data_IF_700387160018
#
_entry.id   IF_700387160018
#
_cell.length_a   1.000
_cell.length_b   1.000
_cell.length_c   1.000
_cell.angle_alpha   90.00
_cell.angle_beta   90.00
_cell.angle_gamma   90.00
#
_symmetry.space_group_name_H-M   'P 1'
#
loop_
_entity.id
_entity.type
_entity.pdbx_description
1 polymer ?
#
# COMPACT_ATOMS: atom_id res chain seq x y z
N UNK A 1 22.38 -7.37 -8.80
CA UNK A 1 21.97 -7.57 -10.26
C UNK A 1 21.53 -6.49 -10.62
N UNK A 2 20.29 -5.47 -9.91
CA UNK A 2 19.84 -4.32 -10.40
C UNK A 2 20.34 -3.59 -9.65
N UNK A 3 20.68 -2.08 -9.76
CA UNK A 3 20.61 -1.11 -8.69
C UNK A 3 19.81 -0.35 -8.57
N UNK A 4 19.91 0.44 -7.59
CA UNK A 4 18.98 1.81 -8.19
C UNK A 4 18.32 2.68 -8.76
N UNK A 5 19.65 2.62 -9.78
CA UNK A 5 19.44 3.33 -11.17
C UNK A 5 18.91 2.37 -11.94
N UNK A 6 18.73 1.46 -12.21
CA UNK A 6 18.60 0.07 -12.61
C UNK A 6 17.14 0.37 -12.91
N UNK A 7 16.71 0.51 -11.43
CA UNK A 7 15.17 0.32 -10.66
C UNK A 7 14.35 1.80 -11.15
N UNK A 8 15.06 2.90 -11.23
CA UNK A 8 14.45 4.14 -11.78
C UNK A 8 14.15 4.06 -13.10
N UNK A 9 15.16 3.44 -13.95
CA UNK A 9 15.28 3.19 -15.28
C UNK A 9 13.85 2.30 -15.75
N UNK A 10 13.52 0.97 -14.89
CA UNK A 10 12.60 0.13 -15.00
C UNK A 10 11.27 0.88 -14.56
N UNK A 11 11.20 2.07 -13.25
CA UNK A 11 10.38 2.38 -13.10
C UNK A 11 9.87 3.39 -13.96
N UNK A 12 10.90 4.57 -14.57
CA UNK A 12 10.21 5.88 -15.75
C UNK A 12 10.82 5.72 -16.68
N UNK A 13 11.60 4.80 -17.56
CA UNK A 13 12.05 4.51 -18.59
C UNK A 13 11.93 3.56 -19.61
N UNK A 14 13.12 2.72 -19.67
CA UNK A 14 12.35 1.63 -20.91
C UNK A 14 13.11 -0.14 -20.44
N UNK A 15 12.46 -0.74 -20.91
CA UNK A 15 12.94 -1.89 -20.06
C UNK A 15 13.91 -2.40 -20.77
N UNK A 16 14.03 -1.76 -21.98
CA UNK A 16 15.08 -2.79 -22.64
C UNK A 16 16.29 -2.41 -21.75
N UNK A 17 16.80 -1.41 -21.37
CA UNK A 17 18.26 -0.85 -20.63
C UNK A 17 18.28 -1.72 -19.41
N UNK A 18 16.95 -2.29 -18.93
CA UNK A 18 17.71 -3.03 -17.91
C UNK A 18 17.42 -4.17 -17.93
N UNK A 19 16.36 -5.03 -18.71
CA UNK A 19 16.03 -6.61 -19.11
C UNK A 19 16.88 -6.76 -20.10
N UNK A 20 16.95 -5.83 -21.27
CA UNK A 20 18.27 -6.27 -22.29
C UNK A 20 16.79 -5.98 -23.92
N UNK A 21 18.03 -6.53 -24.32
CA UNK A 21 17.18 -5.93 -26.57
C UNK A 21 15.75 -6.44 -26.56
N UNK A 22 15.85 -7.48 -26.00
CA UNK A 22 14.57 -8.85 -26.46
C UNK A 22 13.87 -8.39 -25.29
N UNK A 23 13.30 -7.61 -24.84
CA UNK A 23 12.30 -6.69 -24.15
C UNK A 23 11.99 -5.39 -25.05
N UNK A 24 12.50 -4.92 -25.92
CA UNK A 24 12.74 -3.47 -26.47
C UNK A 24 11.37 -3.26 -27.12
N UNK A 25 10.43 -4.05 -27.47
CA UNK A 25 9.23 -4.47 -28.17
C UNK A 25 7.89 -4.05 -27.24
N UNK A 26 8.62 -4.15 -25.97
CA UNK A 26 7.25 -3.88 -24.63
C UNK A 26 7.54 -1.95 -24.94
N UNK A 27 8.39 -1.60 -24.97
CA UNK A 27 8.79 -0.32 -24.77
C UNK A 27 7.93 1.17 -25.71
N UNK A 28 7.14 -0.04 -26.77
CA UNK A 28 6.51 0.34 -27.91
C UNK A 28 5.00 0.23 -27.21
N UNK A 29 4.68 -0.33 -26.37
CA UNK A 29 3.30 -0.36 -26.16
C UNK A 29 2.98 1.07 -24.80
N UNK A 30 1.44 1.14 -25.20
CA UNK A 30 0.80 2.14 -24.70
C UNK A 30 1.03 2.18 -22.69
N UNK A 31 1.56 1.17 -22.13
CA UNK A 31 1.49 0.92 -20.68
C UNK A 31 2.19 -0.69 -20.55
N UNK A 32 3.17 -0.84 -19.39
CA UNK A 32 3.92 -2.30 -19.19
C UNK A 32 3.43 -2.52 -17.76
N UNK A 33 4.17 -3.07 -16.96
CA UNK A 33 4.35 -3.37 -15.77
C UNK A 33 5.36 -2.52 -15.49
N UNK A 34 4.99 -1.83 -14.40
CA UNK A 34 6.17 -0.90 -13.63
C UNK A 34 6.42 -0.73 -11.95
N UNK A 35 7.26 -0.57 -11.53
CA UNK A 35 6.61 -0.34 -10.15
C UNK A 35 6.32 1.24 -9.85
N UNK A 36 6.48 1.73 -8.54
CA UNK A 36 6.10 3.09 -8.31
C UNK A 36 7.20 3.98 -8.36
N UNK A 37 7.03 5.33 -8.31
CA UNK A 37 8.15 6.25 -8.52
C UNK A 37 8.53 7.32 -7.78
N UNK A 38 9.66 8.00 -7.68
CA UNK A 38 9.33 8.95 -6.59
C UNK A 38 10.08 8.64 -5.22
N UNK A 39 9.31 9.33 -4.39
CA UNK A 39 9.79 8.76 -2.98
C UNK A 39 8.85 7.09 -2.25
N UNK A 40 7.88 6.79 -3.36
CA UNK A 40 7.66 5.66 -3.48
C UNK A 40 8.13 4.29 -4.41
N UNK A 41 9.21 4.21 -4.86
CA UNK A 41 10.36 3.67 -5.26
C UNK A 41 10.74 2.80 -4.19
N UNK A 42 10.30 1.48 -3.30
CA UNK A 42 10.21 1.48 -2.18
C UNK A 42 11.18 0.16 -2.56
N UNK A 43 12.41 0.29 -3.07
CA UNK A 43 13.43 -0.96 -3.38
C UNK A 43 14.70 -0.23 -3.78
N UNK A 44 15.72 -0.80 -3.20
CA UNK A 44 16.77 -0.21 -3.21
C UNK A 44 17.88 -1.15 -4.36
N UNK A 45 17.64 -2.06 -4.17
CA UNK A 45 18.45 -2.57 -5.37
C UNK A 45 17.61 -4.60 -5.34
N UNK A 46 17.93 -5.14 -6.00
CA UNK A 46 17.76 -6.91 -7.02
C UNK A 46 19.03 -7.23 -6.28
N UNK A 47 19.07 -8.34 -5.43
CA UNK A 47 20.15 -8.83 -5.34
C UNK A 47 20.90 -10.37 -5.73
N UNK A 48 19.85 -10.95 -5.36
CA UNK A 48 19.35 -12.14 -6.53
C UNK A 48 18.03 -12.48 -7.49
N UNK A 49 18.44 -13.46 -8.35
CA UNK A 49 17.34 -13.38 -9.15
C UNK A 49 17.34 -14.92 -9.82
N UNK A 50 16.37 -15.97 -9.35
CA UNK A 50 16.25 -17.13 -10.34
C UNK A 50 14.63 -17.88 -11.05
N UNK A 51 15.10 -16.75 -12.07
CA UNK A 51 13.68 -16.78 -12.96
C UNK A 51 14.51 -16.79 -14.72
N UNK A 52 13.76 -16.79 -15.05
CA UNK A 52 14.28 -17.02 -16.76
C UNK A 52 13.15 -16.43 -17.76
N UNK A 53 13.36 -15.44 -18.51
CA UNK A 53 12.30 -15.14 -19.48
C UNK A 53 11.82 -16.17 -20.25
N UNK A 54 9.86 -16.16 -21.06
CA UNK A 54 9.23 -16.61 -21.19
C UNK A 54 8.73 -17.84 -20.43
N UNK A 55 9.14 -18.20 -19.41
CA UNK A 55 9.10 -19.77 -18.23
C UNK A 55 8.55 -19.20 -17.30
N UNK A 56 7.01 -19.46 -17.58
CA UNK A 56 5.75 -19.12 -16.14
C UNK A 56 6.00 -20.61 -15.12
N UNK A 57 6.91 -20.49 -14.86
CA UNK A 57 7.47 -22.00 -13.04
C UNK A 57 7.90 -21.15 -11.70
N UNK A 58 7.53 -21.52 -11.04
CA UNK A 58 8.21 -21.61 -9.78
C UNK A 58 9.37 -20.54 -9.85
N UNK A 59 9.45 -19.52 -8.97
CA UNK A 59 10.90 -18.48 -9.40
C UNK A 59 10.85 -17.62 -7.89
N UNK A 60 12.16 -16.92 -8.10
CA UNK A 60 12.52 -16.19 -7.06
C UNK A 60 12.88 -15.21 -7.17
N UNK A 61 13.11 -14.37 -6.41
CA UNK A 61 13.85 -12.81 -6.00
C UNK A 61 13.95 -12.17 -4.76
N UNK A 62 15.19 -11.51 -4.91
CA UNK A 62 15.75 -11.28 -3.52
C UNK A 62 15.79 -9.78 -3.93
N UNK A 63 15.42 -8.75 -3.27
CA UNK A 63 14.93 -7.46 -2.98
C UNK A 63 15.98 -6.91 -1.68
N UNK A 64 16.12 -5.56 -1.68
CA UNK A 64 16.74 -4.58 -0.21
C UNK A 64 15.76 -3.24 -0.74
N UNK A 65 15.50 -3.06 0.33
CA UNK A 65 15.18 -1.46 0.40
C UNK A 65 15.61 -0.49 1.60
N UNK A 66 16.55 0.19 1.72
CA UNK A 66 17.45 0.83 2.95
C UNK A 66 16.35 2.32 2.21
N UNK A 67 15.82 2.15 3.83
CA UNK A 67 14.83 3.38 4.58
C UNK A 67 15.98 4.57 4.65
N UNK A 68 14.95 5.49 3.90
CA UNK A 68 15.64 6.68 4.21
C UNK A 68 15.57 7.12 5.69
N UNK A 69 16.27 7.90 6.14
CA UNK A 69 15.89 8.61 7.54
C UNK A 69 14.96 9.74 7.58
N UNK A 70 14.79 10.63 6.87
CA UNK A 70 14.41 11.40 6.52
C UNK A 70 12.81 11.29 5.24
N UNK A 71 12.27 9.93 4.86
CA UNK A 71 11.40 9.14 4.32
C UNK A 71 10.07 10.05 4.65
N UNK A 72 9.39 10.55 3.73
CA UNK A 72 8.08 11.41 3.98
C UNK A 72 6.89 10.53 4.44
N UNK A 73 6.91 9.38 4.63
CA UNK A 73 6.26 8.43 5.27
C UNK A 73 6.51 8.29 6.43
N UNK A 74 7.49 8.74 6.83
CA UNK A 74 7.83 8.01 8.74
C UNK A 74 6.81 8.67 9.44
N UNK A 75 6.53 7.87 10.66
CA UNK A 75 5.90 8.32 11.67
C UNK A 75 6.77 8.19 13.10
N UNK A 76 7.03 9.22 13.87
CA UNK A 76 7.92 8.83 14.58
C UNK A 76 9.14 7.89 14.27
N UNK A 77 9.81 8.47 13.60
CA UNK A 77 11.14 7.51 12.97
C UNK A 77 10.57 6.43 12.36
N UNK A 78 9.40 5.55 12.32
CA UNK A 78 8.74 4.43 11.77
C UNK A 78 8.46 4.23 10.62
N UNK A 79 8.55 3.10 9.74
CA UNK A 79 7.68 3.14 8.34
C UNK A 79 6.22 2.43 8.30
N UNK A 80 5.71 3.21 8.74
CA UNK A 80 4.42 2.29 8.51
C UNK A 80 3.90 0.45 7.64
N UNK A 81 3.52 0.03 8.13
CA UNK A 81 3.01 -1.39 7.77
C UNK A 81 2.79 -1.37 6.23
N UNK A 82 2.25 -0.64 6.04
CA UNK A 82 1.29 -0.35 4.69
C UNK A 82 2.40 -0.16 3.63
N UNK A 83 3.52 0.59 4.03
CA UNK A 83 4.32 0.92 3.31
C UNK A 83 5.15 -0.42 3.17
N UNK A 84 6.00 -0.82 4.35
CA UNK A 84 6.51 -2.10 4.01
C UNK A 84 6.45 -3.39 3.28
N UNK A 85 4.88 -3.54 3.44
CA UNK A 85 3.82 -4.37 2.66
C UNK A 85 4.24 -3.93 1.48
N UNK A 86 3.91 -2.89 0.85
CA UNK A 86 4.18 -2.30 -0.56
C UNK A 86 5.67 -2.38 -1.14
N UNK A 87 6.65 -2.24 -0.30
CA UNK A 87 7.84 -2.59 -0.81
C UNK A 87 8.56 -3.73 -0.75
N UNK A 88 7.77 -4.88 -0.44
CA UNK A 88 7.69 -6.31 -0.84
C UNK A 88 6.83 -6.95 -2.01
N UNK A 89 5.88 -5.59 -2.97
CA UNK A 89 5.60 -6.21 -3.94
C UNK A 89 6.05 -5.95 -5.71
N UNK A 90 7.68 -5.90 -5.08
CA UNK A 90 8.78 -6.69 -6.42
C UNK A 90 8.51 -7.52 -7.18
N UNK A 91 7.11 -8.47 -7.17
CA UNK A 91 6.65 -9.68 -7.65
C UNK A 91 6.25 -8.35 -9.01
N UNK A 92 5.71 -7.54 -8.74
CA UNK A 92 5.45 -6.79 -10.21
C UNK A 92 6.78 -7.11 -11.30
N UNK A 93 7.98 -6.76 -10.33
CA UNK A 93 8.97 -6.88 -11.51
C UNK A 93 9.41 -8.41 -12.31
N UNK A 94 9.31 -9.63 -11.25
CA UNK A 94 9.52 -10.49 -11.45
C UNK A 94 8.44 -11.24 -12.30
N UNK A 95 7.38 -10.78 -12.70
CA UNK A 95 6.31 -10.98 -13.26
C UNK A 95 6.69 -10.35 -14.54
N UNK A 96 7.31 -9.16 -14.65
CA UNK A 96 7.84 -8.57 -16.10
C UNK A 96 8.67 -9.30 -16.24
N UNK A 97 9.83 -9.69 -15.88
CA UNK A 97 10.90 -10.07 -16.32
C UNK A 97 10.47 -11.60 -17.12
N UNK A 98 9.35 -12.21 -16.42
CA UNK A 98 9.15 -13.51 -17.06
C UNK A 98 8.13 -13.27 -18.34
N UNK A 99 8.20 -11.93 -18.58
CA UNK A 99 7.58 -11.30 -19.90
C UNK A 99 5.90 -11.34 -20.31
N UNK A 100 5.28 -11.15 -19.16
CA UNK A 100 3.68 -10.67 -18.99
C UNK A 100 3.50 -9.89 -19.87
N UNK A 101 4.14 -8.67 -20.20
CA UNK A 101 3.75 -7.92 -21.49
C UNK A 101 4.03 -8.02 -22.56
N UNK A 102 4.68 -8.88 -22.72
CA UNK A 102 4.84 -9.50 -24.16
C UNK A 102 2.98 -10.56 -24.26
N UNK A 103 2.88 -10.61 -23.49
CA UNK A 103 1.39 -10.96 -23.71
C UNK A 103 -0.09 -10.34 -23.60
N UNK A 104 0.22 -9.35 -22.75
CA UNK A 104 -0.89 -7.99 -22.24
C UNK A 104 -0.40 -6.89 -23.01
N UNK A 105 0.43 -6.60 -24.21
CA UNK A 105 0.69 -6.09 -24.97
C UNK A 105 0.09 -4.38 -24.71
N UNK A 106 -0.03 -3.98 -23.44
CA UNK A 106 -0.40 -3.00 -22.90
C UNK A 106 -2.14 -2.45 -23.10
N UNK A 107 -2.87 -3.67 -23.04
CA UNK A 107 -4.51 -3.61 -22.64
C UNK A 107 -4.53 -4.59 -21.44
N UNK A 108 -3.80 -5.20 -20.74
CA UNK A 108 -4.39 -4.80 -19.14
C UNK A 108 -3.44 -4.82 -18.47
N UNK A 109 -3.89 -4.31 -17.03
CA UNK A 109 -3.28 -3.82 -15.92
C UNK A 109 -3.59 -5.10 -14.44
N UNK A 110 -2.39 -4.63 -13.48
CA UNK A 110 -1.92 -5.48 -12.70
C UNK A 110 -3.17 -4.85 -11.64
N UNK A 111 -3.58 -5.68 -11.00
CA UNK A 111 -4.44 -6.05 -9.62
C UNK A 111 -3.95 -7.03 -8.78
N UNK A 112 -3.71 -6.42 -7.23
CA UNK A 112 -3.61 -7.47 -6.58
C UNK A 112 -5.21 -8.34 -5.94
N UNK A 113 -5.47 -9.66 -5.62
CA UNK A 113 -6.80 -9.78 -5.45
C UNK A 113 -6.83 -10.35 -3.59
N UNK A 114 -6.26 -10.63 -3.56
CA UNK A 114 -5.60 -11.45 -1.80
C UNK A 114 -4.81 -12.28 -1.46
N UNK A 115 -4.35 -12.01 0.17
CA UNK A 115 -3.00 -12.17 0.76
C UNK A 115 -3.76 -12.15 1.93
N UNK A 116 -2.45 -12.72 2.90
CA UNK A 116 -2.54 -13.13 3.86
C UNK A 116 -1.28 -12.27 5.04
N UNK A 117 -1.40 -11.29 5.31
CA UNK A 117 0.04 -10.40 6.41
C UNK A 117 -0.31 -11.23 7.85
N UNK A 118 1.10 -11.38 8.00
CA UNK A 118 1.53 -12.07 9.82
C UNK A 118 2.48 -10.61 10.48
N UNK A 119 2.62 -10.01 10.66
CA UNK A 119 3.15 -9.36 10.89
C UNK A 119 4.03 -10.31 12.53
N UNK A 120 5.28 -10.39 12.76
CA UNK A 120 5.83 -10.92 13.39
C UNK A 120 6.93 -9.63 14.71
N UNK A 121 7.11 -8.54 14.07
CA UNK A 121 8.54 -7.98 15.22
C UNK A 121 7.72 -6.16 14.78
N UNK A 122 8.72 -5.69 15.54
CA UNK A 122 8.39 -4.07 15.31
C UNK A 122 8.66 -3.53 14.46
N UNK A 123 7.78 -2.46 14.17
CA UNK A 123 7.81 -1.59 13.18
C UNK A 123 9.68 -1.13 13.05
N UNK A 124 9.73 -1.33 11.57
CA UNK A 124 11.14 -0.68 11.30
C UNK A 124 11.40 0.70 11.02
N UNK A 125 12.56 1.13 10.88
CA UNK A 125 13.03 2.56 10.98
C UNK A 125 14.11 2.95 9.99
N UNK A 126 13.23 4.43 9.76
CA UNK A 126 14.50 5.31 9.02
C UNK A 126 16.23 4.27 9.04
N UNK A 127 17.06 4.51 8.66
CA UNK A 127 18.04 3.72 8.49
C UNK A 127 18.01 2.34 8.33
N UNK A 128 17.19 1.41 8.38
CA UNK A 128 16.92 0.29 8.41
C UNK A 128 17.03 -0.15 6.99
N UNK A 129 17.59 -1.28 7.32
CA UNK A 129 17.56 -2.34 5.26
C UNK A 129 16.55 -3.27 5.73
N UNK A 130 15.38 -3.02 4.76
CA UNK A 130 14.22 -4.31 4.38
C UNK A 130 15.11 -5.36 3.97
N UNK A 131 15.06 -6.92 3.69
CA UNK A 131 15.50 -7.68 2.61
C UNK A 131 14.03 -8.39 2.84
N UNK A 132 13.81 -8.29 1.36
CA UNK A 132 12.61 -9.44 1.04
C UNK A 132 12.89 -10.70 0.00
N UNK A 133 12.98 -11.63 0.47
CA UNK A 133 12.47 -13.14 -0.25
C UNK A 133 11.71 -13.43 -0.69
N UNK A 134 11.42 -13.21 -1.54
CA UNK A 134 9.43 -13.33 -2.57
C UNK A 134 9.81 -14.24 -3.92
N UNK A 135 9.26 -15.24 -3.59
CA UNK A 135 8.63 -16.45 -4.50
C UNK A 135 7.16 -15.99 -5.25
N UNK A 136 7.29 -16.16 -6.82
CA UNK A 136 6.44 -16.64 -7.28
C UNK A 136 6.24 -18.49 -7.35
N UNK A 137 5.36 -18.65 -6.84
CA UNK A 137 4.17 -20.33 -6.22
C UNK A 137 4.33 -20.88 -7.08
N UNK A 138 3.14 -20.22 -7.56
CA UNK A 138 2.22 -21.32 -9.51
C UNK A 138 1.66 -20.05 -10.26
N UNK A 139 1.21 -20.54 -10.94
CA UNK A 139 0.36 -20.12 -12.25
C UNK A 139 -1.26 -20.40 -12.73
N UNK A 140 -2.27 -19.71 -12.78
CA UNK A 140 -3.34 -19.83 -13.04
C UNK A 140 -3.81 -19.23 -13.96
N UNK A 141 -4.97 -20.06 -14.85
CA UNK A 141 -5.50 -19.05 -15.87
C UNK A 141 -7.37 -19.49 -15.93
N UNK A 142 -7.31 -18.24 -16.19
CA UNK A 142 -9.28 -17.80 -16.35
C UNK A 142 -8.93 -17.10 -17.34
N UNK A 143 -9.69 -18.06 -18.68
CA UNK A 143 -9.75 -17.52 -19.30
C UNK A 143 -8.78 -17.06 -20.20
N UNK A 144 -8.62 -15.67 -20.98
CA UNK A 144 -7.16 -15.04 -21.16
C UNK A 144 -6.68 -14.27 -20.08
N UNK A 145 -7.21 -14.33 -18.78
CA UNK A 145 -6.51 -13.59 -17.69
C UNK A 145 -5.19 -14.71 -17.06
N UNK A 146 -3.93 -14.66 -17.39
CA UNK A 146 -3.04 -15.07 -16.22
C UNK A 146 -3.43 -14.32 -14.77
N UNK A 147 -3.51 -15.37 -13.70
CA UNK A 147 -3.33 -15.15 -12.12
C UNK A 147 -2.16 -16.02 -11.99
N UNK A 148 -1.17 -15.23 -10.77
CA UNK A 148 0.01 -15.57 -10.01
C UNK A 148 -0.11 -15.82 -8.73
N UNK A 149 0.60 -16.96 -8.38
CA UNK A 149 0.35 -16.77 -6.49
C UNK A 149 1.73 -16.76 -6.15
N UNK A 150 2.21 -15.40 -5.49
CA UNK A 150 3.26 -15.48 -4.17
C UNK A 150 3.18 -15.07 -3.00
N UNK A 151 4.45 -15.29 -2.32
CA UNK A 151 4.91 -14.92 -1.06
C UNK A 151 6.31 -14.37 -1.34
N UNK A 152 6.12 -13.79 0.18
CA UNK A 152 7.39 -13.12 0.57
C UNK A 152 7.41 -13.09 2.05
N UNK A 153 9.44 -13.05 2.79
CA UNK A 153 9.77 -13.50 3.89
C UNK A 153 10.22 -11.86 3.87
N UNK A 154 9.87 -10.89 4.98
CA UNK A 154 10.81 -9.42 5.34
C UNK A 154 11.70 -9.59 6.03
N UNK A 155 12.47 -9.42 6.16
CA UNK A 155 13.73 -9.23 7.69
C UNK A 155 14.45 -8.08 7.52
N UNK A 156 14.51 -7.38 8.97
CA UNK A 156 15.86 -6.44 9.23
C UNK A 156 16.99 -7.28 10.04
N UNK A 157 18.08 -7.06 9.20
CA UNK A 157 19.10 -8.16 9.35
C UNK A 157 18.70 -9.83 9.55
N UNK A 158 18.99 -10.48 10.28
CA UNK A 158 18.59 -12.22 10.31
C UNK A 158 17.33 -12.00 10.90
N UNK A 159 16.19 -10.85 11.63
CA UNK A 159 15.13 -11.18 12.36
C UNK A 159 14.27 -10.99 11.36
N UNK A 160 13.04 -11.83 11.17
CA UNK A 160 12.37 -11.99 10.19
C UNK A 160 11.14 -10.89 11.42
N UNK A 161 10.75 -9.89 10.40
CA UNK A 161 9.68 -9.40 10.55
C UNK A 161 8.15 -9.31 10.27
N UNK A 162 7.86 -9.94 8.71
CA UNK A 162 6.50 -9.67 8.06
C UNK A 162 6.91 -10.91 7.21
N UNK A 163 5.75 -11.69 7.19
CA UNK A 163 5.04 -12.64 5.97
C UNK A 163 3.89 -12.18 5.22
N UNK A 164 4.48 -12.40 3.69
CA UNK A 164 3.09 -12.52 2.93
C UNK A 164 2.91 -14.12 2.70
N UNK A 165 1.78 -14.57 2.37
CA UNK A 165 1.03 -15.77 2.15
C UNK A 165 0.08 -15.59 1.48
N UNK A 166 -0.02 -16.94 0.36
CA UNK A 166 -1.57 -16.76 -0.81
C UNK A 166 -1.71 -15.44 -1.35
N UNK A 167 -0.36 -14.88 -1.77
CA UNK A 167 -0.36 -13.40 -2.37
C UNK A 167 -1.34 -14.08 -3.55
N UNK A 168 -2.43 -13.35 -4.23
CA UNK A 168 -2.93 -13.80 -5.90
C UNK A 168 -3.56 -12.35 -6.35
N UNK A 169 -2.07 -12.07 -7.34
CA UNK A 169 -2.49 -11.18 -8.50
C UNK A 169 -2.80 -11.49 -9.58
N UNK A 170 -3.53 -10.73 -10.70
CA UNK A 170 -3.61 -10.64 -11.85
C UNK A 170 -3.37 -9.69 -12.92
N UNK A 171 -3.70 -9.89 -14.16
CA UNK A 171 -4.18 -8.85 -15.39
C UNK A 171 -5.84 -8.34 -15.53
N UNK A 172 -5.87 -7.62 -15.80
CA UNK A 172 -7.14 -7.25 -16.03
C UNK A 172 -7.23 -6.37 -17.32
N UNK A 173 -7.85 -6.16 -18.16
CA UNK A 173 -8.46 -5.29 -19.33
C UNK A 173 -9.22 -4.39 -18.21
N UNK A 174 -9.44 -2.53 -19.06
CA UNK A 174 -10.19 -1.67 -18.30
C UNK A 174 -11.89 -2.22 -18.40
N UNK A 175 -12.05 -2.71 -19.64
CA UNK A 175 -13.33 -3.26 -19.50
C UNK A 175 -13.34 -4.47 -18.06
N UNK A 176 -13.07 -5.75 -18.05
CA UNK A 176 -13.19 -6.57 -16.66
C UNK A 176 -13.21 -5.59 -15.22
N UNK A 177 -12.24 -4.64 -15.27
CA UNK A 177 -12.54 -3.67 -14.16
C UNK A 177 -13.90 -3.01 -14.12
N UNK A 178 -14.20 -2.61 -15.32
CA UNK A 178 -15.28 -1.39 -14.90
C UNK A 178 -16.68 -2.61 -14.78
N UNK A 179 -16.68 -3.79 -15.50
CA UNK A 179 -17.88 -4.69 -15.29
C UNK A 179 -17.52 -5.33 -13.71
N UNK A 180 -16.63 -5.08 -12.81
CA UNK A 180 -16.29 -5.39 -11.61
C UNK A 180 -17.19 -4.94 -10.62
N UNK A 181 -17.57 -5.80 -9.86
CA UNK A 181 -18.70 -5.62 -8.88
C UNK A 181 -18.27 -4.86 -8.03
N UNK A 182 -17.06 -5.14 -7.57
CA UNK A 182 -16.57 -4.40 -6.16
C UNK A 182 -16.41 -5.73 -4.60
N UNK A 183 -16.30 -5.33 -3.70
CA UNK A 183 -16.74 -6.18 -2.56
C UNK A 183 -18.12 -6.57 -2.89
N UNK A 184 -18.20 -8.04 -3.28
CA UNK A 184 -19.87 -8.91 -2.81
C UNK A 184 -19.88 -9.24 -1.60
N UNK A 185 -21.19 -8.86 -0.67
CA UNK A 185 -20.66 -9.50 0.71
C UNK A 185 -21.95 -10.72 0.37
N UNK A 186 -22.32 -11.52 1.38
CA UNK A 186 -22.73 -12.95 1.19
C UNK A 186 -23.87 -12.74 1.64
N UNK A 187 -25.18 -13.26 1.95
CA UNK A 187 -26.21 -12.89 2.75
C UNK A 187 -26.16 -13.36 4.14
N UNK A 188 -25.37 -14.15 4.28
CA UNK A 188 -25.03 -14.07 5.75
C UNK A 188 -24.90 -12.81 6.44
N UNK A 189 -23.67 -12.40 5.92
CA UNK A 189 -22.92 -10.95 5.93
C UNK A 189 -23.54 -9.73 6.40
N UNK A 190 -24.60 -9.85 5.26
CA UNK A 190 -25.78 -8.83 4.92
C UNK A 190 -26.55 -9.08 6.11
N UNK A 191 -26.57 -10.18 6.30
CA UNK A 191 -28.04 -10.11 7.63
C UNK A 191 -27.58 -10.05 9.01
N UNK A 192 -25.62 -10.56 9.50
CA UNK A 192 -25.05 -10.09 10.76
C UNK A 192 -25.09 -8.87 10.73
N UNK A 193 -24.97 -7.94 9.49
CA UNK A 193 -24.63 -6.50 9.34
C UNK A 193 -26.41 -6.12 9.83
N UNK A 194 -27.23 -6.22 9.28
CA UNK A 194 -28.42 -5.83 9.30
C UNK A 194 -29.36 -5.82 10.62
N UNK A 195 -29.12 -6.96 11.40
CA UNK A 195 -28.84 -7.30 13.15
C UNK A 195 -27.88 -6.83 14.16
N UNK A 196 -26.60 -6.23 13.66
CA UNK A 196 -25.96 -5.45 14.37
C UNK A 196 -26.35 -3.81 14.64
N UNK A 197 -27.19 -3.41 13.37
CA UNK A 197 -27.58 -2.01 13.26
C UNK A 197 -29.12 -2.19 13.87
N UNK A 198 -29.51 -3.08 13.84
CA UNK A 198 -30.96 -2.86 14.20
C UNK A 198 -30.35 -3.50 15.97
N UNK A 199 -29.74 -3.76 16.66
CA UNK A 199 -29.91 -4.33 17.91
C UNK A 199 -29.53 -2.71 19.24
N UNK A 200 -30.13 -3.00 20.12
CA UNK A 200 -30.86 -1.99 20.70
C UNK A 200 -29.92 -1.56 21.88
N UNK A 201 -28.89 -3.22 22.13
CA UNK A 201 -28.05 -3.86 22.95
C UNK A 201 -27.01 -3.42 22.89
N UNK A 202 -26.83 -2.52 21.80
CA UNK A 202 -25.13 -2.99 20.92
C UNK A 202 -23.85 -2.11 22.56
N UNK A 203 -23.09 -2.64 22.39
CA UNK A 203 -21.97 -2.77 22.70
C UNK A 203 -21.50 -1.13 22.62
N UNK A 204 -21.37 -0.38 23.63
CA UNK A 204 -20.99 1.20 23.55
C UNK A 204 -19.45 1.08 23.98
N UNK A 205 -18.22 1.62 22.84
CA UNK A 205 -17.30 2.06 23.14
C UNK A 205 -17.03 3.51 23.94
N UNK A 206 -16.51 3.05 24.90
CA UNK A 206 -15.91 4.28 25.54
C UNK A 206 -14.98 5.06 25.72
N UNK A 207 -14.43 5.76 24.99
CA UNK A 207 -13.09 6.57 24.59
C UNK A 207 -12.59 6.98 26.15
N UNK A 208 -11.56 6.99 26.13
CA UNK A 208 -10.51 7.11 27.67
C UNK A 208 -10.78 8.91 27.35
N UNK A 209 -10.48 10.20 26.43
CA UNK A 209 -11.00 10.94 25.80
C UNK A 209 -11.96 11.43 25.45
N UNK A 210 -12.55 12.12 26.10
CA UNK A 210 -13.26 12.90 24.71
C UNK A 210 -13.65 13.66 24.02
N UNK A 211 -13.95 13.96 22.79
CA UNK A 211 -13.88 14.95 21.97
C UNK A 211 -14.91 15.92 21.96
N UNK A 212 -14.59 17.09 21.93
CA UNK A 212 -15.82 18.22 22.01
C UNK A 212 -16.48 18.55 20.97
N UNK A 213 -15.81 18.16 19.91
CA UNK A 213 -16.51 18.16 18.17
C UNK A 213 -16.38 17.15 17.60
N UNK A 214 -17.22 17.35 16.35
CA UNK A 214 -17.34 15.97 15.61
C UNK A 214 -17.14 16.28 14.08
N UNK A 215 -16.50 17.83 14.36
CA UNK A 215 -16.31 18.13 12.04
C UNK A 215 -15.18 19.02 13.03
N UNK A 216 -13.76 18.85 12.08
CA UNK A 216 -12.30 19.25 11.77
C UNK A 216 -12.49 19.67 9.91
N UNK A 217 -11.81 20.54 10.32
CA UNK A 217 -11.23 21.58 9.03
C UNK A 217 -9.62 21.18 8.66
N UNK A 218 -9.68 21.61 7.63
CA UNK A 218 -7.79 21.51 7.50
C UNK A 218 -6.99 22.16 8.34
N UNK A 219 -7.39 22.95 9.29
CA UNK A 219 -6.09 23.88 9.83
C UNK A 219 -6.20 22.99 11.70
N UNK A 220 -7.12 22.18 11.52
CA UNK A 220 -7.27 21.24 12.83
C UNK A 220 -6.73 20.06 12.39
N UNK A 221 -6.52 19.01 11.44
CA UNK A 221 -5.76 18.30 10.90
C UNK A 221 -4.63 18.70 10.74
N UNK A 222 -4.14 19.49 10.01
CA UNK A 222 -2.78 19.53 9.78
C UNK A 222 -2.07 19.59 10.89
N UNK A 223 -2.87 20.05 12.50
CA UNK A 223 -1.73 19.96 13.89
C UNK A 223 -1.02 18.59 14.14
N UNK A 224 -2.12 17.71 13.28
CA UNK A 224 -1.96 16.58 13.66
C UNK A 224 -0.53 15.83 13.05
N UNK A 225 0.07 16.41 12.12
CA UNK A 225 1.47 16.61 11.50
C UNK A 225 2.71 16.85 12.62
N UNK A 226 2.46 18.14 13.50
CA UNK A 226 3.42 18.03 14.82
C UNK A 226 2.51 16.99 16.12
N UNK A 227 2.09 16.04 15.73
CA UNK A 227 1.49 15.59 17.08
C UNK A 227 0.44 16.52 17.92
N UNK A 228 0.33 17.50 17.39
CA UNK A 228 -0.85 18.26 18.19
C UNK A 228 -2.15 18.44 18.51
N UNK A 229 -2.33 16.66 19.03
CA UNK A 229 -3.19 16.12 19.54
C UNK A 229 -4.51 17.55 20.14
N UNK A 230 -3.93 17.82 20.88
CA UNK A 230 -4.95 19.08 21.77
C UNK A 230 -5.31 20.05 20.97
N UNK A 231 -4.53 20.80 20.19
CA UNK A 231 -4.54 22.03 19.10
C UNK A 231 -5.65 21.36 18.26
N UNK A 232 -6.10 20.33 17.59
CA UNK A 232 -6.80 19.29 16.84
C UNK A 232 -7.98 19.17 17.32
N UNK A 233 -7.95 18.05 18.48
CA UNK A 233 -9.42 17.98 19.10
C UNK A 233 -9.67 18.55 20.19
N UNK A 234 -8.98 19.72 21.05
CA UNK A 234 -9.36 20.33 21.76
C UNK A 234 -9.28 19.85 23.53
N UNK A 235 -9.92 20.44 24.29
CA UNK A 235 -11.11 19.87 25.37
C UNK A 235 -10.00 19.13 26.05
N UNK A 236 -10.70 17.72 26.95
CA UNK A 236 -9.77 16.88 27.48
C UNK A 236 -8.28 16.45 26.56
N UNK A 237 -8.49 16.44 24.96
CA UNK A 237 -7.07 15.83 24.92
C UNK A 237 -6.00 17.56 24.61
N UNK A 238 -6.62 18.53 24.65
CA UNK A 238 -5.62 19.68 25.05
C UNK A 238 -4.93 19.80 26.71
N UNK A 239 -6.01 19.09 27.79
CA UNK A 239 -5.61 19.24 29.04
C UNK A 239 -4.69 17.76 29.24
N UNK A 240 -4.76 16.90 28.57
CA UNK A 240 -4.15 15.86 28.66
C UNK A 240 -2.66 16.19 28.22
N UNK A 241 -2.54 16.60 26.90
CA UNK A 241 -1.20 17.30 26.18
C UNK A 241 -0.24 18.25 27.16
N UNK A 242 -1.04 18.81 27.78
CA UNK A 242 -0.78 20.22 28.97
C UNK A 242 -0.01 19.03 29.76
N UNK A 243 -0.59 18.01 30.15
CA UNK A 243 -0.14 17.65 31.13
C UNK A 243 1.28 16.37 30.79
N UNK A 244 1.32 15.55 29.78
CA UNK A 244 1.47 14.91 29.29
C UNK A 244 2.98 15.07 27.85
N UNK A 245 2.92 16.20 27.49
CA UNK A 245 3.55 16.35 26.28
C UNK A 245 2.63 16.59 25.22
N UNK A 246 3.50 16.37 23.50
CA UNK A 246 3.28 15.55 22.76
C UNK A 246 3.44 14.34 22.59
N UNK A 247 3.20 13.58 21.82
CA UNK A 247 2.82 12.41 21.76
C UNK A 247 2.85 11.68 20.13
N UNK A 248 4.41 11.78 19.92
CA UNK A 248 4.69 11.74 18.23
C UNK A 248 4.57 10.39 17.49
N UNK A 249 3.66 9.22 18.19
CA UNK A 249 3.80 8.07 17.76
C UNK A 249 1.95 8.36 17.03
N UNK A 250 1.20 9.82 17.41
CA UNK A 250 0.45 9.44 17.47
C UNK A 250 -0.13 11.30 16.46
N UNK A 251 0.60 11.00 15.26
CA UNK A 251 0.48 11.92 14.36
C UNK A 251 0.76 11.21 12.70
N UNK A 252 0.14 12.49 11.70
CA UNK A 252 0.31 11.92 10.25
C UNK A 252 1.84 12.19 10.18
N UNK A 253 1.90 11.59 8.82
CA UNK A 253 3.45 11.59 8.38
C UNK A 253 4.29 12.72 8.19
N UNK A 254 3.85 13.36 6.98
CA UNK A 254 4.30 14.32 6.69
C UNK A 254 2.73 15.04 5.65
N UNK A 255 2.97 16.17 5.14
CA UNK A 255 2.12 16.90 4.84
C UNK A 255 1.75 16.53 3.06
N UNK A 256 2.80 15.98 2.55
CA UNK A 256 2.70 15.17 1.24
C UNK A 256 2.01 13.74 1.86
N UNK A 257 1.71 13.16 2.60
CA UNK A 257 1.23 12.10 2.91
C UNK A 257 -0.11 12.10 3.70
N UNK A 258 -0.68 13.39 4.02
CA UNK A 258 -1.74 14.22 4.13
C UNK A 258 -2.78 13.62 3.34
N UNK A 259 -3.76 12.85 3.30
CA UNK A 259 -4.17 12.28 2.61
C UNK A 259 -5.90 12.61 3.27
N UNK A 260 -6.19 13.16 3.50
CA UNK A 260 -7.38 14.05 4.58
C UNK A 260 -7.33 14.96 4.94
N UNK A 261 -7.83 15.86 4.50
CA UNK A 261 -8.43 17.46 4.64
C UNK A 261 -9.58 18.07 4.93
N UNK A 262 -10.55 17.42 5.66
CA UNK A 262 -11.61 17.65 6.49
C UNK A 262 -12.40 16.33 7.20
N UNK A 263 -12.43 16.23 8.02
CA UNK A 263 -13.68 15.27 8.54
C UNK A 263 -15.04 16.25 8.63
N UNK A 264 -15.90 15.73 7.86
CA UNK A 264 -17.33 16.07 8.59
C UNK A 264 -17.94 15.80 9.26
N UNK A 265 -17.55 14.26 9.71
CA UNK A 265 -18.72 13.68 10.82
C UNK A 265 -17.69 12.44 12.13
N UNK A 266 -18.19 12.71 12.96
CA UNK A 266 -17.08 12.05 13.96
C UNK A 266 -18.57 11.28 15.06
N UNK A 267 -18.91 10.02 15.01
CA UNK A 267 -19.59 9.60 15.88
C UNK A 267 -18.98 8.49 16.51
N UNK A 268 -18.81 8.38 17.82
CA UNK A 268 -18.25 7.82 18.65
C UNK A 268 -18.64 6.68 18.87
N UNK A 269 -19.64 6.36 18.89
CA UNK A 269 -20.78 5.31 19.29
C UNK A 269 -21.75 4.72 17.33
N UNK A 270 -20.94 5.52 16.56
CA UNK A 270 -21.19 5.30 14.88
C UNK A 270 -21.17 3.78 14.65
N UNK A 271 -22.01 3.60 13.49
CA UNK A 271 -21.57 2.34 12.69
C UNK A 271 -22.04 1.03 13.04
N UNK A 272 -22.17 0.13 12.07
CA UNK A 272 -23.11 -1.18 12.41
C UNK A 272 -22.62 -1.60 14.09
N UNK A 273 -21.75 -1.71 14.47
CA UNK A 273 -21.19 -2.07 15.78
C UNK A 273 -21.36 -1.22 17.21
N UNK A 274 -21.25 -0.19 16.86
CA UNK A 274 -20.71 0.92 17.38
C UNK A 274 -19.93 1.34 18.33
N UNK A 275 -18.80 1.04 17.46
CA UNK A 275 -17.21 1.25 17.73
C UNK A 275 -17.04 2.60 17.10
N UNK A 276 -17.70 3.22 16.74
CA UNK A 276 -17.77 4.77 16.04
C UNK A 276 -17.33 4.41 14.49
N UNK A 277 -17.93 5.62 14.04
CA UNK A 277 -17.57 5.79 12.57
C UNK A 277 -17.09 7.50 12.59
N UNK A 278 -16.19 7.37 11.64
CA UNK A 278 -15.35 8.58 10.87
C UNK A 278 -15.76 9.06 9.52
N UNK A 279 -16.26 10.20 8.97
CA UNK A 279 -16.08 10.37 7.56
C UNK A 279 -15.22 11.57 7.17
N UNK A 280 -14.02 11.50 6.60
CA UNK A 280 -13.31 11.99 6.19
C UNK A 280 -13.44 12.41 4.70
N UNK A 281 -12.93 13.49 4.02
CA UNK A 281 -12.62 14.12 2.87
C UNK A 281 -10.92 14.18 2.00
N UNK A 282 -11.45 13.78 0.96
CA UNK A 282 -9.93 14.81 0.04
C UNK A 282 -10.09 15.44 -1.11
N UNK A 283 -10.07 16.52 -1.17
CA UNK A 283 -10.14 17.00 -2.40
C UNK A 283 -9.15 16.22 -3.61
N UNK A 284 -9.09 15.99 -4.79
CA UNK A 284 -8.41 15.57 -5.79
C UNK A 284 -8.20 16.13 -6.61
N UNK A 285 -7.02 16.99 -7.22
CA UNK A 285 -6.20 17.60 -8.11
C UNK A 285 -5.44 16.59 -8.95
N UNK A 286 -5.48 16.86 -10.40
CA UNK A 286 -5.18 15.97 -11.23
C UNK A 286 -3.19 15.91 -11.12
N UNK A 287 -2.66 16.83 -10.43
CA UNK A 287 -0.99 16.90 -10.53
C UNK A 287 -1.04 16.52 -9.46
N UNK A 288 -1.98 16.20 -8.45
CA UNK A 288 -0.98 15.18 -7.09
C UNK A 288 -0.05 14.47 -7.47
N UNK A 289 0.70 14.25 -6.99
CA UNK A 289 2.13 13.85 -6.94
C UNK A 289 2.14 12.00 -7.40
N UNK A 290 0.85 11.52 -6.55
CA UNK A 290 0.86 9.95 -6.01
C UNK A 290 -0.47 9.38 -7.78
N UNK A 291 -0.55 10.74 -8.68
CA UNK A 291 -1.44 10.03 -9.85
C UNK A 291 -0.06 9.49 -10.36
N UNK A 292 1.07 10.29 -10.89
CA UNK A 292 2.09 9.71 -11.92
C UNK A 292 2.65 8.83 -11.18
N UNK A 293 2.67 8.91 -9.92
CA UNK A 293 3.77 7.59 -8.89
C UNK A 293 3.14 6.45 -9.33
N UNK A 294 2.07 6.13 -8.94
CA UNK A 294 1.60 4.58 -9.32
C UNK A 294 0.42 4.10 -10.08
N UNK A 295 0.88 4.01 -11.77
CA UNK A 295 2.22 3.67 -11.84
C UNK A 295 2.32 4.64 -13.09
N UNK A 296 3.45 4.98 -13.81
CA UNK A 296 3.88 5.95 -14.90
C UNK A 296 3.13 5.43 -15.88
N UNK A 297 1.87 5.94 -16.91
CA UNK A 297 0.85 5.48 -17.90
C UNK A 297 -0.17 4.50 -17.41
N UNK A 298 -0.33 4.48 -16.01
CA UNK A 298 -1.38 3.72 -15.46
C UNK A 298 -1.36 4.55 -14.55
N UNK A 299 -2.33 5.38 -14.47
CA UNK A 299 -2.52 6.15 -13.36
C UNK A 299 -4.07 5.32 -12.47
N UNK A 300 -4.21 5.49 -10.81
CA UNK A 300 -5.14 4.66 -10.39
C UNK A 300 -6.36 5.63 -9.95
#
# INVERSE_FOLDING_TARGET
IWDYADLVEYAEGDIANVFGQDYAIIDSYSRRVRLPTTDYLLVSRVTKLNAQMNQYQPCTMTTEYDIPVDAPYLVDGQIPWAVAVESGQCDLMLISYLGIDFENKGERVYRLLDCTLTFLGDLPRGGDTLRYDISINHFARNGDTLLFFFSYECFVGDKLILKMDGGCAGFFTDKELADGKGVIHTEAEIKARNLALNNPNKPRFNPLLNCAQNQFDYSQIHKLLGADIGGCFGGAHAAHQAQYGLQPSLCFASEKFLMIEQVSNLEVHGGAWGLGSVQGHKQLEADHWYFPCHFKGDQV
#
